data_IF_808889237252
#
_entry.id   IF_808889237252
#
_cell.length_a   1.000
_cell.length_b   1.000
_cell.length_c   1.000
_cell.angle_alpha   90.00
_cell.angle_beta   90.00
_cell.angle_gamma   90.00
#
_symmetry.space_group_name_H-M   'P 1'
#
loop_
_entity.id
_entity.type
_entity.pdbx_description
1 polymer ?
#
# COMPACT_ATOMS: atom_id res chain seq x y z
N UNK A 1 -42.22 -19.03 -62.12
CA UNK A 1 -40.41 -18.89 -62.45
C UNK A 1 -40.54 -17.04 -61.63
N UNK A 2 -39.59 -17.27 -60.95
CA UNK A 2 -38.83 -16.31 -60.43
C UNK A 2 -38.23 -16.40 -58.80
N UNK A 3 -37.20 -16.78 -59.15
CA UNK A 3 -36.47 -17.23 -57.58
C UNK A 3 -36.57 -16.29 -56.32
N UNK A 4 -36.28 -17.27 -55.25
CA UNK A 4 -36.49 -16.76 -53.74
C UNK A 4 -34.57 -15.46 -53.97
N UNK A 5 -35.26 -14.70 -53.37
CA UNK A 5 -34.15 -13.80 -52.25
C UNK A 5 -34.58 -13.78 -51.01
N UNK A 6 -33.95 -14.79 -50.30
CA UNK A 6 -34.23 -14.54 -48.73
C UNK A 6 -33.17 -13.64 -48.37
N UNK A 7 -33.85 -12.48 -47.73
CA UNK A 7 -33.56 -11.95 -46.48
C UNK A 7 -34.17 -12.03 -45.66
N UNK A 8 -33.54 -12.32 -44.05
CA UNK A 8 -33.46 -12.80 -42.85
C UNK A 8 -34.36 -11.80 -42.44
N UNK A 9 -35.46 -12.34 -42.01
CA UNK A 9 -35.39 -11.11 -40.78
C UNK A 9 -36.25 -12.55 -39.26
N UNK A 10 -34.73 -12.19 -38.65
CA UNK A 10 -34.64 -12.55 -37.41
C UNK A 10 -35.27 -11.78 -36.76
N UNK A 11 -36.98 -12.45 -36.27
CA UNK A 11 -37.88 -11.93 -35.50
C UNK A 11 -37.57 -12.32 -33.77
N UNK A 12 -36.44 -11.35 -33.13
CA UNK A 12 -36.42 -11.41 -31.62
C UNK A 12 -38.08 -11.24 -31.44
N UNK A 13 -38.59 -12.40 -30.63
CA UNK A 13 -39.65 -11.93 -30.03
C UNK A 13 -39.49 -11.27 -28.46
N UNK A 14 -39.01 -10.16 -28.57
CA UNK A 14 -38.35 -9.18 -27.43
C UNK A 14 -39.54 -8.77 -26.97
N UNK A 15 -40.91 -9.04 -26.65
CA UNK A 15 -41.82 -8.48 -25.67
C UNK A 15 -42.48 -9.28 -25.20
N UNK A 16 -41.66 -9.62 -24.07
CA UNK A 16 -41.56 -10.95 -22.82
C UNK A 16 -41.48 -9.75 -21.65
N UNK A 17 -41.44 -8.19 -21.81
CA UNK A 17 -40.85 -7.81 -21.26
C UNK A 17 -41.65 -6.27 -20.49
N UNK A 18 -43.23 -6.29 -21.05
CA UNK A 18 -44.27 -5.20 -20.48
C UNK A 18 -45.02 -5.67 -19.84
N UNK A 19 -44.35 -5.97 -18.13
CA UNK A 19 -45.01 -5.59 -17.19
C UNK A 19 -44.19 -4.60 -16.46
N UNK A 20 -44.68 -3.30 -16.54
CA UNK A 20 -44.46 -1.89 -16.36
C UNK A 20 -44.58 -2.35 -14.77
N UNK A 21 -43.58 -2.28 -14.28
CA UNK A 21 -43.53 -2.12 -12.49
C UNK A 21 -43.60 -0.90 -11.98
N UNK A 22 -44.82 -0.42 -11.84
CA UNK A 22 -45.29 0.55 -11.15
C UNK A 22 -44.50 1.29 -9.93
N UNK A 23 -43.41 1.83 -10.36
CA UNK A 23 -42.41 2.15 -8.92
C UNK A 23 -43.32 2.56 -7.99
N UNK A 24 -43.65 2.09 -7.17
CA UNK A 24 -44.05 2.79 -5.82
C UNK A 24 -43.44 3.26 -5.14
N UNK A 25 -43.70 4.83 -5.46
CA UNK A 25 -42.92 6.13 -4.82
C UNK A 25 -43.29 5.98 -3.31
N UNK A 26 -42.80 5.33 -2.38
CA UNK A 26 -42.50 5.34 -0.83
C UNK A 26 -41.82 6.98 -0.97
N UNK A 27 -43.13 7.58 -0.25
CA UNK A 27 -42.71 8.73 0.59
C UNK A 27 -42.29 8.80 1.75
N UNK A 28 -41.19 9.20 1.77
CA UNK A 28 -40.10 9.51 2.70
C UNK A 28 -40.26 9.79 3.97
N UNK A 29 -41.41 10.82 4.05
CA UNK A 29 -42.15 11.17 5.12
C UNK A 29 -42.94 10.53 5.93
N UNK A 30 -43.17 9.24 5.45
CA UNK A 30 -44.21 8.36 6.29
C UNK A 30 -43.27 7.30 6.81
N UNK A 31 -42.12 7.27 6.81
CA UNK A 31 -41.24 6.16 7.73
C UNK A 31 -40.50 6.99 8.75
N UNK A 32 -40.98 6.64 9.84
CA UNK A 32 -40.53 6.93 10.97
C UNK A 32 -39.02 6.24 11.42
N UNK A 33 -38.02 6.62 10.79
CA UNK A 33 -37.06 5.52 11.59
C UNK A 33 -36.48 5.82 12.30
N UNK A 34 -36.34 4.35 13.07
CA UNK A 34 -36.33 4.02 13.84
C UNK A 34 -34.62 3.45 13.80
N UNK A 35 -33.32 4.22 14.34
CA UNK A 35 -32.64 3.65 14.42
C UNK A 35 -32.49 2.10 14.92
N UNK A 36 -32.34 0.60 14.37
CA UNK A 36 -32.27 -0.41 14.62
C UNK A 36 -30.56 -0.07 15.76
N UNK A 37 -31.32 -0.29 17.36
CA UNK A 37 -30.35 -0.26 18.39
C UNK A 37 -29.85 -1.31 18.40
N UNK A 38 -30.34 -2.16 18.05
CA UNK A 38 -29.61 -3.76 18.16
C UNK A 38 -28.62 -4.41 16.56
N UNK A 39 -27.67 -3.18 16.19
CA UNK A 39 -27.37 -3.72 14.92
C UNK A 39 -25.45 -3.97 15.62
N UNK A 40 -25.69 -3.83 16.65
CA UNK A 40 -24.00 -4.03 17.24
C UNK A 40 -23.86 -5.80 17.48
N UNK A 41 -22.97 -6.18 16.94
CA UNK A 41 -22.76 -7.60 17.27
C UNK A 41 -23.42 -8.92 16.51
N UNK A 42 -24.28 -8.80 15.42
CA UNK A 42 -24.84 -9.89 14.71
C UNK A 42 -23.77 -10.51 14.17
N UNK A 43 -22.68 -10.57 14.09
CA UNK A 43 -21.13 -11.24 13.63
C UNK A 43 -20.55 -11.77 14.63
N UNK A 44 -21.15 -11.57 15.51
CA UNK A 44 -20.77 -12.79 17.22
C UNK A 44 -21.48 -13.87 16.69
N UNK A 45 -20.71 -14.92 16.83
CA UNK A 45 -21.39 -16.63 16.88
C UNK A 45 -20.72 -17.30 17.42
N UNK A 46 -21.51 -18.36 18.38
CA UNK A 46 -21.20 -19.79 19.03
C UNK A 46 -20.45 -21.04 18.20
N UNK A 47 -20.92 -20.20 16.59
CA UNK A 47 -20.59 -21.64 15.99
C UNK A 47 -19.13 -21.35 15.87
N UNK A 48 -18.23 -22.64 15.70
CA UNK A 48 -16.57 -22.83 14.88
C UNK A 48 -16.59 -21.95 13.78
N UNK A 49 -15.34 -21.63 13.29
CA UNK A 49 -14.95 -21.26 12.27
C UNK A 49 -15.51 -22.26 11.22
N UNK A 50 -14.35 -23.42 11.16
CA UNK A 50 -15.04 -24.38 10.16
C UNK A 50 -16.43 -24.31 9.74
N UNK A 51 -17.36 -24.40 10.81
CA UNK A 51 -18.63 -24.48 10.20
C UNK A 51 -19.11 -23.49 9.69
N UNK A 52 -18.90 -22.09 10.54
CA UNK A 52 -19.49 -20.62 9.48
C UNK A 52 -18.30 -20.32 8.21
N UNK A 53 -17.21 -20.87 8.16
CA UNK A 53 -16.85 -20.52 7.21
C UNK A 53 -17.62 -21.57 5.55
N UNK A 54 -18.40 -22.59 6.13
CA UNK A 54 -18.93 -23.17 5.04
C UNK A 54 -19.97 -22.51 4.51
N UNK A 55 -20.80 -22.15 5.14
CA UNK A 55 -21.71 -21.26 5.28
C UNK A 55 -22.27 -20.04 4.10
N UNK A 56 -23.56 -19.90 3.12
CA UNK A 56 -23.21 -18.29 1.97
C UNK A 56 -22.94 -17.80 2.93
N UNK A 57 -23.29 -16.79 3.84
CA UNK A 57 -22.74 -15.88 4.36
C UNK A 57 -21.82 -16.06 5.81
N UNK A 58 -21.50 -17.00 5.74
CA UNK A 58 -20.33 -16.64 7.25
C UNK A 58 -19.18 -16.49 7.09
N UNK A 59 -18.65 -16.91 5.91
CA UNK A 59 -17.32 -16.01 5.84
C UNK A 59 -17.34 -14.43 5.96
N UNK A 60 -18.62 -13.71 5.57
CA UNK A 60 -18.64 -12.67 5.31
C UNK A 60 -19.09 -11.95 6.90
N UNK A 61 -19.61 -12.93 7.53
CA UNK A 61 -20.00 -13.20 9.22
C UNK A 61 -18.67 -12.36 9.84
N UNK A 62 -17.67 -13.44 9.22
CA UNK A 62 -16.25 -13.86 10.22
C UNK A 62 -15.66 -12.50 10.16
N UNK A 63 -15.46 -12.07 8.63
CA UNK A 63 -14.55 -10.61 8.51
C UNK A 63 -15.09 -9.90 9.43
N UNK A 64 -16.46 -9.77 9.25
CA UNK A 64 -16.93 -8.06 10.35
C UNK A 64 -16.53 -8.88 11.54
N UNK A 65 -16.46 -9.74 12.10
CA UNK A 65 -16.06 -10.45 13.58
C UNK A 65 -15.02 -10.15 13.77
N UNK A 66 -13.90 -10.10 12.80
CA UNK A 66 -12.75 -9.91 13.02
C UNK A 66 -12.14 -8.38 12.68
N UNK A 67 -12.56 -7.54 11.99
CA UNK A 67 -13.03 -6.43 11.53
C UNK A 67 -12.92 -5.52 12.95
N UNK A 68 -14.26 -5.95 13.59
CA UNK A 68 -14.65 -5.12 15.12
C UNK A 68 -13.94 -5.43 15.99
N UNK A 69 -13.07 -6.71 16.06
CA UNK A 69 -12.36 -7.13 17.05
C UNK A 69 -11.00 -6.46 17.08
N UNK A 70 -10.32 -5.94 15.49
CA UNK A 70 -9.13 -5.17 15.39
C UNK A 70 -9.80 -3.47 15.32
N UNK A 71 -10.68 -3.42 14.88
CA UNK A 71 -10.70 -1.95 15.79
C UNK A 71 -11.03 -1.52 16.57
N UNK A 72 -11.90 -2.32 17.62
CA UNK A 72 -11.45 -2.20 19.18
C UNK A 72 -10.26 -2.75 19.82
N UNK A 73 -9.40 -2.85 18.91
CA UNK A 73 -8.11 -2.91 19.48
C UNK A 73 -7.65 -4.30 20.67
N UNK A 74 -8.82 -5.30 20.13
CA UNK A 74 -8.91 -6.85 20.85
C UNK A 74 -8.34 -7.27 19.87
N UNK A 75 -6.65 -7.26 19.42
CA UNK A 75 -5.73 -7.60 18.68
C UNK A 75 -5.60 -9.46 18.58
N UNK A 76 -5.87 -9.68 20.12
CA UNK A 76 -5.19 -11.12 20.07
C UNK A 76 -6.79 -12.21 19.77
N UNK A 77 -7.94 -11.68 20.22
CA UNK A 77 -8.83 -12.32 19.20
C UNK A 77 -9.05 -11.99 17.38
N UNK A 78 -8.81 -11.02 17.45
CA UNK A 78 -8.48 -11.05 15.70
C UNK A 78 -7.74 -11.50 15.28
N UNK A 79 -6.41 -11.70 15.62
CA UNK A 79 -5.73 -12.75 15.30
C UNK A 79 -5.87 -14.26 15.06
N UNK A 80 -6.25 -14.70 16.27
CA UNK A 80 -6.59 -15.79 16.39
C UNK A 80 -7.81 -16.02 15.07
N UNK A 81 -8.66 -15.10 15.28
CA UNK A 81 -9.83 -15.46 14.04
C UNK A 81 -9.12 -15.01 12.62
N UNK A 82 -8.32 -14.75 12.54
CA UNK A 82 -7.70 -14.55 10.87
C UNK A 82 -6.86 -15.67 11.16
N UNK A 83 -6.04 -15.86 11.53
CA UNK A 83 -5.35 -17.50 11.40
C UNK A 83 -6.20 -18.46 11.08
N UNK A 84 -7.53 -18.33 12.25
CA UNK A 84 -8.31 -19.82 11.73
C UNK A 84 -9.26 -19.49 10.36
N UNK A 85 -9.45 -18.04 10.08
CA UNK A 85 -10.11 -18.00 8.51
C UNK A 85 -8.83 -18.24 7.27
N UNK A 86 -7.61 -18.21 7.57
CA UNK A 86 -6.61 -18.48 6.79
C UNK A 86 -6.66 -19.65 6.45
N UNK A 87 -6.17 -20.50 7.70
CA UNK A 87 -6.51 -22.09 7.84
C UNK A 87 -7.42 -22.50 6.83
N UNK A 88 -8.69 -21.83 7.49
CA UNK A 88 -9.56 -23.28 6.52
C UNK A 88 -9.99 -22.82 4.97
N UNK A 89 -9.67 -21.61 4.55
CA UNK A 89 -9.46 -21.18 3.15
C UNK A 89 -8.58 -21.61 1.95
N UNK A 90 -7.38 -22.52 3.10
CA UNK A 90 -6.41 -22.95 2.16
C UNK A 90 -6.21 -24.97 2.13
N UNK A 91 -7.21 -25.28 3.29
CA UNK A 91 -7.30 -26.68 3.77
C UNK A 91 -8.15 -27.27 3.08
N UNK A 92 -9.32 -26.11 2.76
CA UNK A 92 -11.10 -27.18 2.42
C UNK A 92 -11.27 -26.41 1.14
N UNK A 93 -11.40 -27.46 0.11
CA UNK A 93 -11.58 -27.16 -1.22
C UNK A 93 -13.40 -26.63 -1.30
N UNK A 94 -13.82 -26.98 -0.69
CA UNK A 94 -15.41 -26.44 -0.28
C UNK A 94 -15.41 -24.78 0.22
N UNK A 95 -14.33 -24.72 0.46
CA UNK A 95 -14.29 -23.33 1.11
C UNK A 95 -13.93 -22.25 -0.68
N UNK A 96 -15.22 -21.80 -1.11
CA UNK A 96 -15.38 -20.74 -2.37
C UNK A 96 -14.83 -19.11 -1.42
N UNK A 97 -14.01 -19.37 -0.85
CA UNK A 97 -14.21 -17.62 -0.29
C UNK A 97 -12.71 -16.98 -1.11
N UNK A 98 -13.24 -15.57 -1.44
CA UNK A 98 -11.94 -14.56 -2.06
C UNK A 98 -12.08 -13.73 -1.07
N UNK A 99 -10.62 -13.05 -0.65
CA UNK A 99 -10.38 -11.49 -0.55
C UNK A 99 -9.56 -12.37 0.80
N UNK A 100 -9.15 -13.31 0.92
CA UNK A 100 -8.18 -13.93 2.41
C UNK A 100 -6.71 -12.44 2.66
N UNK A 101 -7.23 -11.67 1.21
CA UNK A 101 -5.93 -10.36 1.35
C UNK A 101 -5.87 -9.74 2.78
N UNK A 102 -7.11 -8.84 2.90
CA UNK A 102 -7.53 -8.16 3.45
C UNK A 102 -7.18 -8.88 5.46
N UNK A 103 -7.63 -10.11 5.26
CA UNK A 103 -7.99 -10.87 6.49
C UNK A 103 -6.12 -10.84 6.51
N UNK A 104 -5.73 -11.15 5.92
CA UNK A 104 -3.64 -11.61 5.57
C UNK A 104 -3.28 -10.03 6.10
N UNK A 105 -3.81 -8.84 6.12
CA UNK A 105 -3.38 -7.52 6.47
C UNK A 105 -3.22 -7.28 8.03
N UNK A 106 -5.01 -7.26 7.69
CA UNK A 106 -4.90 -7.34 9.39
C UNK A 106 -4.54 -8.53 10.44
N UNK A 107 -4.72 -9.50 9.79
CA UNK A 107 -3.33 -10.47 10.67
C UNK A 107 -2.16 -9.94 11.38
N UNK A 108 -1.43 -9.68 9.84
CA UNK A 108 0.09 -8.83 9.78
C UNK A 108 0.18 -7.25 10.88
N UNK A 109 -0.86 -6.95 10.80
CA UNK A 109 -1.21 -5.74 12.19
C UNK A 109 -1.43 -6.03 13.39
N UNK A 110 -1.97 -6.84 13.55
CA UNK A 110 -2.33 -7.72 14.93
C UNK A 110 -0.74 -8.95 15.35
N UNK A 111 -0.06 -9.18 13.97
CA UNK A 111 1.11 -9.89 14.86
C UNK A 111 1.97 -8.79 15.23
N UNK A 112 2.83 -8.10 14.72
CA UNK A 112 3.44 -6.61 15.22
C UNK A 112 2.82 -6.03 16.31
N UNK A 113 1.46 -5.64 16.43
CA UNK A 113 1.12 -5.23 17.66
C UNK A 113 0.87 -6.17 18.95
N UNK A 114 0.95 -7.70 19.01
CA UNK A 114 1.55 -8.23 20.16
C UNK A 114 2.93 -8.67 20.39
N UNK A 115 3.69 -8.43 19.74
CA UNK A 115 5.20 -8.80 19.15
C UNK A 115 5.21 -9.94 18.55
N UNK A 116 4.22 -10.66 17.72
CA UNK A 116 4.47 -11.96 17.20
C UNK A 116 5.09 -12.45 15.97
N UNK A 117 6.59 -11.97 16.29
CA UNK A 117 7.06 -11.68 15.27
C UNK A 117 7.18 -13.20 14.37
N UNK A 118 6.90 -14.31 14.56
CA UNK A 118 7.54 -15.63 13.96
C UNK A 118 6.07 -15.78 13.17
N UNK A 119 4.55 -15.22 13.45
CA UNK A 119 3.98 -15.22 12.76
C UNK A 119 3.96 -14.47 11.62
N UNK A 120 4.41 -13.25 12.08
CA UNK A 120 4.31 -11.94 11.15
C UNK A 120 5.30 -12.89 9.66
N UNK A 121 6.25 -13.31 9.69
CA UNK A 121 6.96 -14.53 9.16
C UNK A 121 5.66 -15.00 8.39
N UNK A 122 5.68 -15.95 9.03
CA UNK A 122 4.96 -17.29 8.15
C UNK A 122 4.13 -16.20 7.54
N UNK A 123 2.98 -15.69 7.78
CA UNK A 123 1.95 -14.53 6.88
C UNK A 123 2.83 -13.65 5.68
N UNK A 124 3.85 -13.36 5.88
CA UNK A 124 4.80 -13.01 5.01
C UNK A 124 5.39 -14.04 3.71
N UNK A 125 5.89 -14.73 3.88
CA UNK A 125 5.98 -15.84 3.17
C UNK A 125 4.66 -17.06 2.29
N UNK A 126 3.55 -16.04 2.82
CA UNK A 126 2.17 -16.89 2.49
C UNK A 126 2.39 -16.17 1.29
N UNK A 127 1.88 -17.86 -0.19
CA UNK A 127 2.25 -17.53 -1.31
C UNK A 127 0.51 -16.75 -1.63
N UNK A 128 1.13 -15.59 -2.21
CA UNK A 128 -0.71 -14.97 -2.31
C UNK A 128 -0.48 -14.82 -4.24
N UNK A 129 -1.86 -15.02 -4.46
CA UNK A 129 -2.08 -15.67 -5.99
C UNK A 129 -2.12 -14.48 -6.74
N UNK A 130 -2.35 -13.13 -6.52
CA UNK A 130 -2.27 -12.01 -6.84
C UNK A 130 -1.96 -10.84 -5.93
N UNK A 131 -0.53 -9.99 -6.84
CA UNK A 131 0.13 -8.76 -6.54
C UNK A 131 -0.66 -8.09 -7.01
N UNK A 132 -1.40 -7.21 -5.96
CA UNK A 132 -1.67 -6.14 -5.73
C UNK A 132 -1.10 -4.97 -5.50
N UNK A 133 -1.14 -3.49 -6.41
CA UNK A 133 -0.64 -2.66 -5.62
C UNK A 133 -0.04 -2.25 -3.77
N UNK A 134 -2.03 -2.17 -2.91
CA UNK A 134 -2.19 -2.35 -2.21
C UNK A 134 -1.39 -3.35 -1.11
N UNK A 135 -0.87 -4.68 -1.50
CA UNK A 135 -0.79 -5.37 -0.84
C UNK A 135 1.43 -5.27 -0.95
N UNK A 136 2.02 -4.85 -2.56
CA UNK A 136 3.57 -4.28 -2.15
C UNK A 136 3.51 -3.16 -0.86
N UNK A 137 2.19 -2.44 -0.77
CA UNK A 137 2.92 -1.44 0.11
C UNK A 137 2.91 -2.07 1.46
N UNK A 138 1.89 -2.80 1.84
CA UNK A 138 1.50 -3.87 2.71
C UNK A 138 2.83 -4.43 3.21
N UNK A 139 3.54 -5.09 2.16
CA UNK A 139 4.49 -6.00 2.21
C UNK A 139 5.69 -5.21 2.82
N UNK A 140 6.11 -4.03 1.96
CA UNK A 140 7.30 -3.40 2.40
C UNK A 140 7.28 -2.52 3.77
N UNK A 141 5.89 -2.35 4.25
CA UNK A 141 6.08 -1.78 5.62
C UNK A 141 6.42 -2.91 7.10
N UNK A 142 6.04 -4.46 6.17
CA UNK A 142 6.16 -5.55 7.17
C UNK A 142 7.65 -6.04 7.32
N UNK A 143 8.23 -6.17 6.17
CA UNK A 143 9.16 -7.29 5.99
C UNK A 143 10.77 -6.69 6.91
N UNK A 144 10.54 -5.35 6.91
CA UNK A 144 12.09 -4.39 7.52
C UNK A 144 11.85 -5.09 9.08
N UNK A 145 10.52 -5.12 9.48
CA UNK A 145 10.20 -5.70 11.48
C UNK A 145 10.80 -7.22 11.36
N UNK A 146 11.14 -8.21 10.05
CA UNK A 146 11.31 -9.70 10.47
C UNK A 146 13.00 -9.19 9.87
N UNK A 147 13.16 -8.37 9.96
CA UNK A 147 14.85 -7.91 8.90
C UNK A 147 15.08 -8.41 7.81
N UNK A 148 13.70 -8.99 7.08
CA UNK A 148 13.87 -8.48 5.12
C UNK A 148 14.30 -7.35 4.24
N UNK A 149 15.50 -6.60 4.62
CA UNK A 149 15.34 -5.69 3.90
C UNK A 149 15.41 -5.37 2.64
N UNK A 150 16.04 -6.48 2.08
CA UNK A 150 15.74 -6.48 0.55
C UNK A 150 14.64 -6.38 -0.30
N UNK A 151 13.91 -7.64 0.43
CA UNK A 151 12.50 -7.60 -0.22
C UNK A 151 11.49 -6.66 0.27
N UNK A 152 12.16 -5.60 1.10
CA UNK A 152 10.92 -4.68 2.07
C UNK A 152 11.50 -3.43 0.51
N UNK A 153 12.65 -3.30 0.26
CA UNK A 153 13.07 -2.20 -0.78
C UNK A 153 12.46 -2.57 -2.75
N UNK A 154 12.33 -4.03 -2.63
CA UNK A 154 12.03 -4.50 -3.82
C UNK A 154 10.53 -3.87 -3.63
N UNK A 155 10.08 -4.85 -2.63
CA UNK A 155 8.30 -4.56 -3.00
C UNK A 155 7.94 -2.96 -2.68
N UNK A 156 8.64 -1.69 -2.16
CA UNK A 156 8.52 -0.55 -2.46
C UNK A 156 8.80 -0.01 -3.58
N UNK A 157 9.56 -0.14 -4.10
CA UNK A 157 10.32 0.18 -5.76
C UNK A 157 9.10 -0.04 -6.34
N UNK A 158 8.24 -1.76 -6.61
CA UNK A 158 7.63 -1.79 -7.73
C UNK A 158 6.52 -1.28 -7.06
N UNK A 159 5.72 -1.36 -6.09
CA UNK A 159 4.55 -0.52 -5.50
C UNK A 159 5.15 1.36 -6.24
N UNK A 160 6.33 2.06 -6.24
CA UNK A 160 6.09 3.31 -6.57
C UNK A 160 5.97 2.89 -7.83
N UNK A 161 6.22 2.22 -9.19
CA UNK A 161 6.51 1.94 -10.42
C UNK A 161 5.03 2.15 -10.97
N UNK A 162 4.06 1.91 -9.52
CA UNK A 162 2.44 1.96 -10.24
C UNK A 162 2.41 3.54 -9.32
N UNK A 163 2.68 3.64 -8.35
CA UNK A 163 2.40 4.95 -7.38
C UNK A 163 3.11 5.65 -7.41
N UNK A 164 3.42 6.77 -8.77
CA UNK A 164 4.31 7.81 -9.07
C UNK A 164 4.66 9.03 -7.67
N UNK A 165 3.43 9.08 -7.16
CA UNK A 165 3.60 10.40 -6.10
C UNK A 165 3.31 9.76 -4.79
N UNK A 166 3.19 8.54 -4.61
CA UNK A 166 3.17 8.74 -3.05
C UNK A 166 5.08 8.73 -2.00
N UNK A 167 4.26 10.23 -1.74
CA UNK A 167 5.53 10.36 -1.27
C UNK A 167 6.11 9.65 0.19
N UNK A 168 5.24 8.91 0.68
CA UNK A 168 5.80 8.48 1.93
C UNK A 168 6.62 7.04 1.53
N UNK A 169 6.36 6.34 0.27
CA UNK A 169 6.82 5.26 0.11
C UNK A 169 8.60 5.45 -0.11
N UNK A 170 8.84 7.04 -0.26
CA UNK A 170 10.33 6.99 -0.24
C UNK A 170 10.90 7.57 0.94
N UNK A 171 10.24 7.63 1.64
CA UNK A 171 10.26 7.84 3.29
C UNK A 171 10.37 6.72 3.86
N UNK A 172 9.72 5.80 3.81
CA UNK A 172 9.66 4.76 4.10
C UNK A 172 11.34 3.66 3.28
N UNK A 173 11.69 3.86 2.79
CA UNK A 173 12.67 3.34 1.57
C UNK A 173 13.81 4.47 2.42
N UNK A 174 13.93 5.67 2.48
CA UNK A 174 15.22 5.67 3.62
C UNK A 174 15.28 5.04 4.69
N UNK A 175 14.04 5.26 5.85
CA UNK A 175 14.01 4.47 7.20
C UNK A 175 14.68 3.14 6.67
N UNK A 176 14.46 2.23 6.11
CA UNK A 176 15.10 0.90 5.29
C UNK A 176 16.46 1.06 5.41
N UNK A 177 17.10 2.06 4.48
CA UNK A 177 18.66 2.28 4.60
C UNK A 177 19.29 2.62 5.67
N UNK A 178 18.37 3.89 6.68
CA UNK A 178 18.67 4.24 7.63
C UNK A 178 19.06 2.77 8.90
N UNK A 179 18.08 1.74 9.02
CA UNK A 179 18.34 0.70 9.55
C UNK A 179 18.86 -0.47 9.51
N UNK A 180 18.88 0.01 8.45
CA UNK A 180 20.19 -0.87 7.75
C UNK A 180 21.60 -0.66 8.15
N UNK A 181 21.86 0.58 8.04
CA UNK A 181 23.31 1.20 8.35
C UNK A 181 23.22 1.52 9.85
N UNK A 182 22.63 1.10 10.72
CA UNK A 182 22.42 1.37 12.09
C UNK A 182 23.00 -0.34 12.63
N UNK A 183 22.75 -1.42 11.86
CA UNK A 183 23.34 -2.58 12.20
C UNK A 183 25.09 -2.72 11.78
N UNK A 184 25.69 -2.42 10.99
CA UNK A 184 27.20 -2.64 10.57
C UNK A 184 27.34 -1.28 10.16
N UNK A 185 28.94 -1.09 10.40
CA UNK A 185 29.43 -0.03 9.85
C UNK A 185 30.22 -0.29 8.67
N UNK A 186 30.69 0.43 7.32
CA UNK A 186 30.74 0.37 6.14
C UNK A 186 32.49 1.17 5.74
N UNK A 187 33.13 1.11 5.51
CA UNK A 187 34.43 1.83 5.03
C UNK A 187 33.68 3.07 3.80
N UNK A 188 32.93 2.66 3.11
CA UNK A 188 31.96 3.38 2.25
C UNK A 188 30.74 4.08 2.35
N UNK A 189 30.39 3.98 3.40
CA UNK A 189 29.00 3.82 3.68
C UNK A 189 27.83 4.59 3.17
N UNK A 190 27.28 4.06 2.14
CA UNK A 190 26.20 4.53 0.98
C UNK A 190 25.43 4.82 1.38
N UNK A 191 24.23 4.35 2.31
CA UNK A 191 23.12 3.51 2.90
C UNK A 191 22.55 5.02 3.78
N UNK A 192 23.07 6.09 4.24
CA UNK A 192 22.95 7.46 5.07
C UNK A 192 22.88 7.97 3.61
N UNK A 193 23.63 7.95 2.71
CA UNK A 193 23.67 9.19 1.22
C UNK A 193 22.29 8.97 0.86
N UNK A 194 22.07 7.64 0.64
CA UNK A 194 20.97 7.15 -0.15
C UNK A 194 19.53 7.61 0.86
N UNK A 195 19.63 7.36 1.96
CA UNK A 195 18.39 7.89 2.82
C UNK A 195 18.19 9.21 2.86
N UNK A 196 19.42 10.05 2.72
CA UNK A 196 18.95 11.46 2.29
C UNK A 196 18.86 11.54 1.01
N UNK A 197 19.16 11.22 0.43
CA UNK A 197 18.43 11.48 -1.20
C UNK A 197 17.12 10.91 -1.21
N UNK A 198 16.76 9.53 -0.45
CA UNK A 198 15.28 9.29 -0.65
C UNK A 198 14.18 10.09 -0.28
N UNK A 199 14.80 10.58 1.53
CA UNK A 199 14.22 11.95 1.97
C UNK A 199 14.07 13.17 1.61
N UNK A 200 14.72 13.88 0.62
CA UNK A 200 15.34 15.15 -0.36
C UNK A 200 13.78 14.40 -1.68
N UNK A 201 13.90 13.53 -1.56
CA UNK A 201 12.64 13.12 -3.35
C UNK A 201 11.48 13.18 -2.10
N UNK A 202 11.14 12.75 -0.99
CA UNK A 202 9.96 12.58 -0.37
C UNK A 202 9.12 14.04 -0.05
N UNK A 203 10.02 14.62 0.10
CA UNK A 203 10.09 16.11 0.46
C UNK A 203 9.39 16.98 -0.75
N UNK A 204 10.22 16.75 -1.83
CA UNK A 204 9.99 17.34 -3.09
C UNK A 204 8.32 16.66 -3.51
N UNK A 205 8.30 15.59 -3.57
CA UNK A 205 6.81 14.79 -4.02
C UNK A 205 5.75 15.44 -3.09
N UNK A 206 6.01 15.99 -1.55
CA UNK A 206 4.91 16.53 -1.10
C UNK A 206 4.87 18.05 -1.31
N UNK A 207 5.59 18.57 -1.45
CA UNK A 207 5.64 20.01 -1.72
C UNK A 207 5.10 20.41 -2.97
N UNK A 208 5.29 19.76 -3.69
CA UNK A 208 5.05 20.17 -5.23
C UNK A 208 3.33 19.52 -5.56
N UNK A 209 3.23 18.69 -4.41
CA UNK A 209 1.59 18.04 -4.33
C UNK A 209 0.79 19.37 -4.48
N UNK A 210 -0.81 19.16 -5.16
CA UNK A 210 -1.79 20.46 -5.30
C UNK A 210 -2.43 20.12 -3.77
N UNK A 211 -2.13 20.88 -2.97
CA UNK A 211 -2.36 21.07 -1.50
C UNK A 211 -3.37 22.35 -1.38
N UNK A 212 -4.61 22.00 -0.77
CA UNK A 212 -5.73 22.88 -0.67
C UNK A 212 -5.40 24.21 0.35
N UNK A 213 -4.27 25.16 0.32
CA UNK A 213 -3.68 25.81 1.64
C UNK A 213 -4.73 26.50 1.45
N UNK A 214 -5.98 27.20 0.91
CA UNK A 214 -6.93 28.19 1.54
C UNK A 214 -8.06 27.31 2.55
N UNK A 215 -7.84 26.12 3.09
CA UNK A 215 -8.60 25.55 3.93
C UNK A 215 -7.79 25.01 5.17
N UNK A 216 -8.22 26.19 6.20
CA UNK A 216 -7.15 25.88 7.33
C UNK A 216 -6.82 24.52 8.06
N UNK A 217 -7.45 23.82 7.93
CA UNK A 217 -7.40 22.28 8.70
C UNK A 217 -6.76 21.46 7.50
N UNK A 218 -6.30 21.83 5.89
CA UNK A 218 -5.48 21.10 4.79
C UNK A 218 -4.24 21.63 5.22
N UNK A 219 -4.05 23.18 5.40
CA UNK A 219 -3.23 23.63 5.85
C UNK A 219 -1.84 23.36 7.31
N UNK A 220 -3.08 22.82 8.13
CA UNK A 220 -2.04 22.54 9.26
C UNK A 220 -1.68 21.16 9.19
N UNK A 221 -2.67 20.39 8.67
CA UNK A 221 -1.70 19.54 7.91
C UNK A 221 -0.80 19.37 7.26
N UNK A 222 -0.80 20.45 6.11
CA UNK A 222 0.23 19.76 5.08
C UNK A 222 1.68 20.69 6.17
N UNK A 223 1.75 21.81 6.79
CA UNK A 223 2.90 22.08 7.86
C UNK A 223 3.06 21.10 8.96
N UNK A 224 2.19 20.35 9.46
CA UNK A 224 2.96 19.32 10.93
C UNK A 224 3.45 18.07 9.57
N UNK A 225 2.92 17.57 8.99
CA UNK A 225 3.46 16.67 7.93
C UNK A 225 5.34 16.49 7.10
N UNK A 226 5.34 18.24 6.46
CA UNK A 226 6.10 18.98 6.53
C UNK A 226 7.14 18.76 7.55
N UNK A 227 6.99 19.07 8.59
CA UNK A 227 7.58 19.37 10.11
C UNK A 227 8.62 17.89 9.66
N UNK A 228 7.66 17.59 10.14
CA UNK A 228 8.14 15.54 10.17
C UNK A 228 8.51 14.88 9.49
N UNK A 229 8.47 15.47 7.98
CA UNK A 229 9.65 15.10 6.55
C UNK A 229 10.75 15.88 7.09
N UNK A 230 10.91 17.20 7.32
CA UNK A 230 12.00 17.85 7.69
C UNK A 230 12.97 17.08 8.42
N UNK A 231 11.94 16.93 10.19
CA UNK A 231 13.18 16.37 11.00
C UNK A 231 13.86 15.04 10.82
N UNK A 232 12.72 14.02 9.66
CA UNK A 232 13.32 12.66 9.10
C UNK A 232 14.86 12.99 8.35
N UNK A 233 14.66 13.89 7.56
CA UNK A 233 15.32 14.51 6.46
C UNK A 233 16.89 15.13 7.39
N UNK A 234 16.66 15.86 8.59
CA UNK A 234 17.89 16.30 9.31
C UNK A 234 18.31 15.02 10.02
N UNK A 235 17.66 14.45 10.50
CA UNK A 235 18.04 12.53 10.91
C UNK A 235 18.77 12.36 9.84
N UNK A 236 19.28 12.41 9.10
CA UNK A 236 19.62 11.56 8.16
C UNK A 236 20.96 12.45 7.74
N UNK A 237 21.08 13.65 7.60
CA UNK A 237 21.94 14.94 8.10
C UNK A 237 23.31 14.17 9.27
N UNK A 238 22.70 14.29 10.01
CA UNK A 238 23.46 14.15 11.68
C UNK A 238 24.12 12.78 11.41
N UNK A 239 23.68 11.62 10.47
CA UNK A 239 24.37 10.37 9.98
C UNK A 239 25.51 10.95 8.96
N UNK A 240 25.61 12.17 8.83
CA UNK A 240 26.54 12.50 7.48
C UNK A 240 26.02 11.94 6.16
N UNK A 241 24.68 11.68 6.11
CA UNK A 241 24.00 11.56 5.06
C UNK A 241 23.70 12.97 4.23
N UNK A 242 24.07 12.81 2.61
CA UNK A 242 24.10 13.81 1.74
C UNK A 242 23.71 13.07 0.34
N UNK A 243 22.76 13.85 -0.54
CA UNK A 243 22.58 12.79 -1.67
C UNK A 243 23.74 12.81 -2.78
N UNK A 244 24.21 14.01 -3.01
CA UNK A 244 25.68 14.64 -3.83
C UNK A 244 26.69 13.46 -3.81
N UNK A 245 27.15 13.28 -2.84
CA UNK A 245 27.74 11.99 -2.78
C UNK A 245 27.85 10.39 -2.67
N UNK A 246 26.25 10.27 -2.70
CA UNK A 246 25.72 9.16 -3.75
C UNK A 246 25.88 8.79 -4.99
N UNK A 247 25.53 10.55 -5.77
CA UNK A 247 25.58 11.01 -7.02
C UNK A 247 26.88 10.56 -8.05
N UNK A 248 27.92 11.11 -7.21
CA UNK A 248 29.40 11.06 -7.11
C UNK A 248 29.85 10.02 -7.34
N UNK A 249 29.19 9.25 -6.17
CA UNK A 249 29.87 7.65 -5.89
C UNK A 249 29.48 6.46 -7.05
N UNK A 250 28.14 6.91 -7.41
CA UNK A 250 27.34 6.18 -8.42
C UNK A 250 28.21 6.45 -9.75
N UNK A 251 28.32 7.68 -10.16
CA UNK A 251 29.85 7.91 -11.32
C UNK A 251 31.11 7.23 -11.63
N UNK A 252 31.45 6.99 -10.33
CA UNK A 252 32.77 6.37 -10.23
C UNK A 252 32.60 4.79 -10.86
N UNK A 253 33.46 4.73 -11.58
CA UNK A 253 33.52 2.84 -12.10
C UNK A 253 34.02 2.43 -11.58
N UNK A 254 35.11 2.57 -10.36
CA UNK A 254 35.44 1.65 -9.54
C UNK A 254 35.02 1.14 -8.17
N UNK A 255 33.85 1.74 -8.04
CA UNK A 255 33.52 1.56 -7.05
C UNK A 255 33.19 -0.13 -6.53
N UNK A 256 32.49 0.06 -5.32
CA UNK A 256 32.57 -1.64 -4.76
C UNK A 256 31.56 -1.21 -4.04
N UNK A 257 30.07 -2.04 -4.15
CA UNK A 257 28.92 -2.40 -3.43
C UNK A 257 29.06 -3.01 -1.95
N UNK A 258 29.97 -3.59 -1.77
CA UNK A 258 30.07 -4.04 -0.60
C UNK A 258 30.81 -3.32 0.72
N UNK A 259 31.64 -2.37 0.16
CA UNK A 259 32.72 -1.58 0.65
C UNK A 259 31.25 -0.34 1.02
N UNK A 260 30.34 -0.33 0.36
CA UNK A 260 29.37 0.77 0.02
C UNK A 260 28.17 0.69 1.16
N UNK A 261 27.90 -1.09 1.77
CA UNK A 261 26.85 -1.36 2.34
C UNK A 261 25.80 -1.70 1.68
N UNK A 262 25.64 -1.93 0.40
CA UNK A 262 24.34 -2.12 -0.77
C UNK A 262 24.85 -3.40 -1.03
N UNK A 263 25.51 -4.20 -0.98
CA UNK A 263 25.49 -5.65 -1.09
C UNK A 263 24.42 -6.47 -0.41
N UNK A 264 23.67 -6.05 0.13
CA UNK A 264 22.12 -6.31 1.10
C UNK A 264 21.08 -6.24 0.23
N UNK A 265 21.17 -5.14 -0.97
CA UNK A 265 19.80 -4.58 -1.41
C UNK A 265 20.16 -5.63 -3.54
N UNK A 266 18.90 -5.56 -3.75
CA UNK A 266 19.14 -5.59 -5.03
C UNK A 266 19.59 -4.39 -5.78
N UNK A 267 20.57 -4.57 -6.64
CA UNK A 267 21.32 -3.79 -7.63
C UNK A 267 20.13 -2.81 -8.54
N UNK A 268 19.05 -3.44 -9.30
CA UNK A 268 18.12 -3.00 -10.07
C UNK A 268 17.73 -1.74 -9.14
N UNK A 269 17.52 -2.03 -7.95
CA UNK A 269 16.43 -1.19 -7.17
C UNK A 269 17.21 0.04 -6.89
N UNK A 270 18.59 0.09 -6.43
CA UNK A 270 19.30 0.76 -6.48
C UNK A 270 19.39 2.00 -7.66
N UNK A 271 19.89 1.71 -8.66
CA UNK A 271 20.17 1.29 -9.84
C UNK A 271 18.58 2.82 -10.27
N UNK A 272 17.40 2.09 -9.84
CA UNK A 272 16.41 2.41 -10.00
C UNK A 272 15.80 3.84 -9.40
N UNK A 273 16.44 3.60 -7.57
CA UNK A 273 16.42 4.88 -7.31
C UNK A 273 17.58 5.93 -7.84
N UNK A 274 18.55 5.69 -8.25
CA UNK A 274 19.13 6.58 -8.67
C UNK A 274 18.92 7.69 -10.04
N UNK A 275 18.20 6.05 -11.13
CA UNK A 275 17.51 7.02 -12.17
C UNK A 275 16.54 7.91 -11.85
N UNK A 276 15.69 7.79 -10.88
CA UNK A 276 14.52 8.17 -10.89
C UNK A 276 14.93 10.12 -10.28
N UNK A 277 16.08 9.85 -9.43
CA UNK A 277 16.74 10.95 -8.82
C UNK A 277 17.15 11.96 -10.19
N UNK A 278 18.08 11.45 -11.20
CA UNK A 278 18.69 12.09 -12.02
C UNK A 278 17.35 12.83 -12.85
N UNK A 279 16.69 12.00 -13.36
CA UNK A 279 15.72 12.20 -14.70
C UNK A 279 14.96 13.17 -14.10
N UNK A 280 14.84 13.70 -12.57
CA UNK A 280 13.57 14.97 -12.58
C UNK A 280 14.56 15.98 -11.92
N UNK A 281 15.99 15.59 -12.03
CA UNK A 281 16.69 17.09 -12.31
C UNK A 281 16.33 17.59 -12.83
N UNK A 282 16.57 17.25 -14.11
CA UNK A 282 16.64 17.60 -15.78
C UNK A 282 15.20 18.34 -15.71
N UNK A 283 14.10 17.78 -15.15
CA UNK A 283 12.82 18.58 -15.43
C UNK A 283 12.75 19.37 -14.93
N UNK A 284 13.25 19.18 -13.76
CA UNK A 284 13.38 21.03 -12.60
C UNK A 284 14.08 22.12 -13.19
N UNK A 285 15.14 21.63 -13.96
CA UNK A 285 16.01 22.54 -14.97
C UNK A 285 15.28 23.28 -15.86
N UNK A 286 14.64 22.40 -16.68
CA UNK A 286 13.80 23.03 -17.89
C UNK A 286 12.52 23.89 -17.04
N UNK A 287 11.99 23.44 -16.22
CA UNK A 287 10.78 24.13 -15.78
C UNK A 287 11.34 25.71 -14.50
N UNK A 288 12.35 25.52 -14.37
CA UNK A 288 13.03 26.64 -13.87
C UNK A 288 13.71 27.73 -14.85
N UNK A 289 13.83 27.14 -16.13
CA UNK A 289 14.47 27.72 -17.20
C UNK A 289 13.15 28.00 -18.15
N UNK A 290 11.82 27.89 -18.28
CA UNK A 290 11.02 28.29 -18.68
C UNK A 290 10.19 29.59 -17.65
N UNK A 291 10.13 28.92 -16.30
CA UNK A 291 9.71 30.32 -15.63
C UNK A 291 10.66 31.31 -15.32
N UNK A 292 12.38 31.58 -15.59
CA UNK A 292 13.16 32.54 -15.55
C UNK A 292 12.70 33.47 -16.96
N UNK A 293 12.31 32.51 -18.34
CA UNK A 293 12.23 32.96 -19.83
C UNK A 293 10.51 33.64 -19.88
N UNK A 294 9.74 33.62 -19.00
CA UNK A 294 8.34 33.90 -18.85
C UNK A 294 8.52 34.75 -18.01
N UNK A 295 9.21 35.06 -16.80
CA UNK A 295 9.91 36.38 -16.07
C UNK A 295 10.02 38.07 -17.14
N UNK A 296 11.22 37.03 -17.76
CA UNK A 296 11.98 37.94 -18.69
C UNK A 296 11.23 38.49 -19.79
N UNK A 297 10.05 38.29 -20.16
CA UNK A 297 8.74 38.91 -21.52
C UNK A 297 8.11 39.72 -20.22
#
# INVERSE_FOLDING_TARGET
MTDLVDNDLFAFDDDVFTASKEKQEISISNIEYQAKIDTDGWFHTDKSIDELMLETHGPNQLKSSIEHDYLYKRYDRALSKCLEYIRVARTNDQCKVSGTKEISEIAMHCSVKLNKLDVLKELLDEKQLTIDTGLLLTRGKFLPLVGRYREAMNSYVEYHKERKLDYKVWAEMANVFMKTAEKDNREQEMRYHLANLSMIRAIHIYTNSRWRNKIEFVKNRFEKELKLLEEKLESTKRKQGNADKFVEWMANEAKSIELAGLDGFDWEDIVWIYKDWILRQDIEIEEDHAIKAAKDL
#
